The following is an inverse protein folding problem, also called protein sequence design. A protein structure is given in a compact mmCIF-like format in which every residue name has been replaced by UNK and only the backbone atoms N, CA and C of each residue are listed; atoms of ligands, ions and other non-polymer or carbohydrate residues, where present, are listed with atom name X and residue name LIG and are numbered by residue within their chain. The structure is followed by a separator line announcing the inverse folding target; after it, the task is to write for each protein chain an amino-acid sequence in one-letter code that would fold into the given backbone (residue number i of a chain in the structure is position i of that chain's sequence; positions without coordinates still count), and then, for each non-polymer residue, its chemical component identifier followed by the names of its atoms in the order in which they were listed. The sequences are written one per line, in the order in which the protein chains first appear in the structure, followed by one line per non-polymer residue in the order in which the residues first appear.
data_IF_284491200289
#
_entry.id   IF_284491200289
#
_cell.length_a   1.000
_cell.length_b   1.000
_cell.length_c   1.000
_cell.angle_alpha   90.00
_cell.angle_beta   90.00
_cell.angle_gamma   90.00
#
_symmetry.space_group_name_H-M   'P 1'
#
loop_
_entity.id
_entity.type
_entity.pdbx_description
1 polymer ?
#
# COMPACT_ATOMS: atom_id res chain seq x y z
N UNK A 1 -2.77 -13.13 -16.65
CA UNK A 1 -2.90 -11.57 -15.53
C UNK A 1 -2.18 -12.17 -14.40
N UNK A 2 -1.12 -11.98 -13.65
CA UNK A 2 -0.30 -12.27 -12.73
C UNK A 2 -1.39 -11.35 -11.24
N UNK A 3 -1.30 -12.16 -10.24
CA UNK A 3 -1.86 -11.62 -8.80
C UNK A 3 -0.99 -11.56 -7.99
N UNK A 4 -0.80 -10.44 -7.47
CA UNK A 4 0.22 -9.77 -6.34
C UNK A 4 -0.73 -9.06 -5.45
N UNK A 5 -0.38 -9.06 -3.82
CA UNK A 5 -0.67 -9.22 -2.66
C UNK A 5 -0.25 -7.98 -2.58
N UNK A 6 -0.24 -6.51 -2.12
CA UNK A 6 0.41 -5.68 -1.70
C UNK A 6 0.04 -5.19 -0.37
N UNK A 7 0.37 -5.28 0.71
CA UNK A 7 0.18 -4.73 1.66
C UNK A 7 1.65 -3.73 1.94
N UNK A 8 0.91 -2.81 3.10
CA UNK A 8 2.04 -2.25 4.15
C UNK A 8 2.10 -2.44 5.40
N UNK A 9 3.46 -2.61 5.81
CA UNK A 9 4.35 -2.92 6.53
C UNK A 9 4.91 -2.27 7.45
N UNK A 10 4.24 -1.71 9.19
CA UNK A 10 4.46 -0.80 9.90
C UNK A 10 4.58 -1.66 10.97
N UNK A 11 5.93 -1.55 11.70
CA UNK A 11 5.76 -1.32 13.11
C UNK A 11 4.84 -0.70 14.17
N UNK A 12 4.27 -0.59 14.80
CA UNK A 12 3.43 0.16 15.57
C UNK A 12 3.06 -0.99 16.74
N UNK A 13 3.61 0.12 18.32
CA UNK A 13 3.43 -0.45 19.43
C UNK A 13 1.91 0.14 20.02
N UNK A 14 1.13 -1.10 20.06
CA UNK A 14 -0.23 -1.17 20.30
C UNK A 14 -0.46 -2.66 21.48
N UNK A 15 -1.61 -2.12 22.24
CA UNK A 15 -2.19 -2.94 23.37
C UNK A 15 -3.10 -4.61 22.46
N UNK A 16 -3.52 -4.12 21.20
CA UNK A 16 -4.69 -5.14 20.52
C UNK A 16 -4.01 -4.88 18.93
N UNK A 17 -4.32 -5.73 18.13
CA UNK A 17 -4.29 -5.92 16.86
C UNK A 17 -5.32 -4.80 15.84
N UNK A 18 -6.67 -4.65 16.71
CA UNK A 18 -7.51 -3.97 16.24
C UNK A 18 -7.13 -1.82 16.75
N UNK A 19 -6.13 -2.36 17.85
CA UNK A 19 -5.43 -0.59 17.92
C UNK A 19 -4.86 -0.66 16.99
N UNK A 20 -3.66 -1.23 16.79
CA UNK A 20 -2.64 -1.53 15.46
C UNK A 20 -3.17 -0.72 14.60
N UNK A 21 -4.31 -1.37 13.73
CA UNK A 21 -4.81 -1.17 12.81
C UNK A 21 -5.62 0.18 12.63
N UNK A 22 -6.19 0.56 13.80
CA UNK A 22 -6.52 1.72 13.79
C UNK A 22 -5.55 2.78 13.93
N UNK A 23 -4.62 2.93 14.46
CA UNK A 23 -3.35 3.61 14.33
C UNK A 23 -2.63 3.55 13.06
N UNK A 24 -2.58 2.53 12.57
CA UNK A 24 -1.66 2.70 10.91
C UNK A 24 -3.09 3.32 10.36
N UNK A 25 -4.14 3.00 10.30
CA UNK A 25 -5.30 3.62 9.64
C UNK A 25 -4.86 5.41 9.92
N UNK A 26 -4.92 6.14 11.00
CA UNK A 26 -4.68 7.02 11.53
C UNK A 26 -3.27 8.33 10.89
N UNK A 27 -2.51 6.97 10.78
CA UNK A 27 -1.07 7.74 10.32
C UNK A 27 -0.79 7.68 8.35
N UNK A 28 -2.27 7.22 7.72
CA UNK A 28 -1.67 6.80 6.83
C UNK A 28 -3.52 8.20 6.06
N UNK A 29 -3.90 8.64 6.82
CA UNK A 29 -5.21 9.81 6.73
C UNK A 29 -4.40 10.23 7.21
N UNK A 30 -3.49 11.04 7.83
CA UNK A 30 -2.78 12.23 8.17
C UNK A 30 -1.50 12.51 7.46
N UNK A 31 -0.38 11.23 7.15
CA UNK A 31 1.05 11.62 6.64
C UNK A 31 0.90 11.39 5.37
N UNK A 32 1.99 11.56 4.67
CA UNK A 32 2.10 11.12 3.05
C UNK A 32 2.02 9.54 3.12
N UNK A 33 1.74 9.65 1.76
CA UNK A 33 1.54 8.24 1.42
C UNK A 33 2.70 7.32 1.42
N UNK A 34 2.35 6.31 1.85
CA UNK A 34 3.81 5.39 2.28
C UNK A 34 4.67 4.91 0.97
N UNK A 35 5.80 5.39 0.61
CA UNK A 35 6.36 4.65 -0.67
C UNK A 35 7.49 3.25 -0.29
N UNK A 36 6.84 2.37 0.82
CA UNK A 36 7.38 1.25 0.79
C UNK A 36 6.11 0.40 1.18
N UNK A 37 6.45 -0.76 0.11
CA UNK A 37 5.49 -1.98 0.01
C UNK A 37 5.99 -3.24 0.56
N UNK A 38 4.99 -4.18 1.00
CA UNK A 38 5.29 -5.72 0.81
C UNK A 38 4.44 -5.82 -0.55
N UNK A 39 5.20 -6.82 -1.70
CA UNK A 39 4.77 -7.52 -2.79
C UNK A 39 4.64 -8.72 -2.55
N UNK A 40 3.78 -9.61 -2.24
CA UNK A 40 3.85 -11.00 -2.54
C UNK A 40 3.04 -11.35 -3.68
N UNK A 41 3.96 -12.33 -4.86
CA UNK A 41 3.29 -12.51 -5.57
C UNK A 41 2.67 -14.01 -5.33
N UNK A 42 2.11 -14.92 -6.64
CA UNK A 42 1.29 -16.55 -6.65
C UNK A 42 2.30 -17.45 -6.34
N UNK A 43 3.56 -17.44 -5.92
CA UNK A 43 4.58 -18.23 -5.69
C UNK A 43 4.90 -17.75 -4.05
N UNK A 44 4.28 -16.88 -3.75
CA UNK A 44 4.17 -16.80 -2.36
C UNK A 44 5.55 -16.46 -1.70
N UNK A 45 6.66 -15.76 -3.23
CA UNK A 45 7.41 -15.15 -2.85
C UNK A 45 7.23 -13.63 -2.01
N UNK A 46 7.80 -13.01 -1.53
CA UNK A 46 7.30 -11.97 -1.02
C UNK A 46 8.83 -10.90 -1.72
N UNK A 47 8.20 -9.52 -1.68
CA UNK A 47 9.99 -9.05 -2.25
C UNK A 47 8.91 -7.04 -1.34
N UNK A 48 10.01 -6.30 -0.79
CA UNK A 48 10.50 -5.06 -0.44
C UNK A 48 10.03 -4.32 -1.65
N UNK A 49 8.98 -3.27 -1.86
CA UNK A 49 9.32 -2.32 -2.91
C UNK A 49 9.40 -1.13 -2.40
N UNK A 50 10.36 -0.24 -2.69
CA UNK A 50 10.32 1.05 -2.41
C UNK A 50 9.86 1.62 -3.66
N UNK A 51 8.72 2.90 -4.02
CA UNK A 51 8.68 3.19 -4.63
C UNK A 51 9.16 4.95 -4.55
N UNK A 52 9.39 5.51 -5.47
CA UNK A 52 9.85 6.55 -6.25
C UNK A 52 8.94 7.66 -6.19
N UNK A 53 8.53 8.46 -5.15
CA UNK A 53 7.28 9.38 -4.75
C UNK A 53 6.96 10.30 -6.31
N UNK A 54 7.85 10.72 -7.06
CA UNK A 54 7.18 11.28 -8.21
C UNK A 54 6.96 10.59 -9.23
N UNK A 55 7.59 9.59 -9.55
CA UNK A 55 6.91 8.25 -10.47
C UNK A 55 5.40 7.97 -9.72
N UNK A 56 5.93 8.04 -8.86
CA UNK A 56 4.03 7.34 -8.12
C UNK A 56 3.56 8.44 -8.27
N UNK A 57 3.42 9.54 -8.09
CA UNK A 57 2.32 11.05 -8.22
C UNK A 57 2.50 10.89 -9.80
N UNK A 58 3.47 10.72 -10.51
CA UNK A 58 3.33 10.67 -12.10
C UNK A 58 2.48 9.54 -12.89
N UNK A 59 2.47 8.30 -12.13
CA UNK A 59 1.56 7.18 -12.57
C UNK A 59 0.10 7.39 -12.41
N UNK A 60 0.03 8.11 -10.86
CA UNK A 60 -1.34 8.86 -10.40
C UNK A 60 -1.98 9.41 -11.77
N UNK A 61 -0.72 10.56 -12.04
CA UNK A 61 -1.60 11.66 -12.85
C UNK A 61 -1.42 11.11 -14.66
N UNK A 62 -0.49 9.91 -14.83
CA UNK A 62 -1.20 9.19 -15.86
C UNK A 62 -2.20 8.77 -15.84
N UNK A 63 -3.30 8.94 -16.14
CA UNK A 63 -4.99 9.05 -16.21
C UNK A 63 -5.06 7.54 -17.38
N UNK A 64 -4.84 6.20 -16.47
CA UNK A 64 -5.91 5.31 -17.15
C UNK A 64 -6.99 5.20 -15.98
N UNK A 65 -8.15 5.68 -15.99
CA UNK A 65 -9.33 5.19 -16.24
C UNK A 65 -9.71 4.39 -14.66
N UNK A 66 -10.05 4.73 -13.34
CA UNK A 66 -11.23 4.97 -13.34
C UNK A 66 -11.70 4.41 -14.45
N UNK A 67 -12.15 3.25 -14.50
CA UNK A 67 -13.36 2.44 -14.59
C UNK A 67 -14.66 2.64 -13.19
N UNK A 68 -15.47 3.38 -13.37
CA UNK A 68 -16.14 3.19 -12.04
C UNK A 68 -17.02 2.16 -11.60
N UNK A 69 -17.74 1.13 -12.83
CA UNK A 69 -18.21 -0.20 -13.13
C UNK A 69 -17.85 -1.65 -12.36
N UNK A 70 -16.49 -1.65 -12.03
CA UNK A 70 -16.19 -3.29 -11.33
C UNK A 70 -15.60 -3.20 -10.22
N UNK A 71 -15.86 -2.82 -8.92
CA UNK A 71 -15.79 -3.40 -8.07
C UNK A 71 -16.36 -4.97 -7.14
#
# INVERSE_FOLDING_TARGET
MHKFTVTITREIEADTAEEAALLLYQELSRGPVPDRYAVTDETKATTEVKLDRQKADEFASIDHTADPGNW
#
